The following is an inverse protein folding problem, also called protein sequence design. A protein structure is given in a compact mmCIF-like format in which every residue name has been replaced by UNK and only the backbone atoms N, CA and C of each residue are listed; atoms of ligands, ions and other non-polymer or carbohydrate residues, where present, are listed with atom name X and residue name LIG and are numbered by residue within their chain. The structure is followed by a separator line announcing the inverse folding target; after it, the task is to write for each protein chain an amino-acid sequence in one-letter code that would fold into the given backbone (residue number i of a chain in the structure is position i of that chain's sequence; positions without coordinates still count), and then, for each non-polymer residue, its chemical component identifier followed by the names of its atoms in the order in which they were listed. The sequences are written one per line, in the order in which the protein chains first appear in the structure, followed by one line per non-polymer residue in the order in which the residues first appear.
data_IF_654933257445
#
_entry.id   IF_654933257445
#
_cell.length_a   1.000
_cell.length_b   1.000
_cell.length_c   1.000
_cell.angle_alpha   90.00
_cell.angle_beta   90.00
_cell.angle_gamma   90.00
#
_symmetry.space_group_name_H-M   'P 1'
#
loop_
_entity.id
_entity.type
_entity.pdbx_description
1 polymer ?
#
# COMPACT_ATOMS: atom_id res chain seq x y z
N UNK A 1 7.14 4.82 4.13
CA UNK A 1 8.27 4.28 4.74
C UNK A 1 9.60 5.10 5.91
N UNK A 2 10.09 5.25 6.31
CA UNK A 2 10.42 5.72 7.56
C UNK A 2 12.47 4.91 7.53
N UNK A 3 13.42 5.56 7.16
CA UNK A 3 14.93 5.27 7.10
C UNK A 3 15.43 5.97 8.44
N UNK A 4 15.30 5.23 9.22
CA UNK A 4 16.17 5.95 10.42
C UNK A 4 17.41 6.32 10.29
N UNK A 5 17.57 7.53 10.44
CA UNK A 5 19.08 8.16 10.52
C UNK A 5 19.55 8.64 12.04
N UNK A 6 21.09 8.60 12.14
CA UNK A 6 21.22 9.18 13.34
C UNK A 6 21.77 10.73 13.35
N UNK A 7 20.96 11.23 14.21
CA UNK A 7 21.01 13.37 14.39
C UNK A 7 22.09 13.73 14.43
N UNK A 8 23.37 12.69 14.55
CA UNK A 8 24.75 13.77 14.41
C UNK A 8 25.36 13.90 13.11
N UNK A 9 24.85 12.61 12.57
CA UNK A 9 26.18 12.00 10.99
C UNK A 9 25.22 12.61 10.11
N UNK A 10 23.55 12.11 10.10
CA UNK A 10 22.93 11.82 8.71
C UNK A 10 22.71 10.74 8.77
N UNK A 11 23.83 9.64 8.83
CA UNK A 11 23.79 8.32 8.79
C UNK A 11 22.62 7.39 8.73
N UNK A 12 22.71 6.26 7.79
CA UNK A 12 21.47 5.13 8.30
C UNK A 12 21.47 4.89 9.75
N UNK A 13 20.74 4.76 10.71
CA UNK A 13 21.11 4.43 12.02
C UNK A 13 20.24 2.70 12.30
N UNK A 14 19.35 2.60 11.44
CA UNK A 14 18.72 1.03 11.40
C UNK A 14 17.99 0.31 10.52
N UNK A 15 17.38 -0.32 10.61
CA UNK A 15 16.34 -1.32 9.74
C UNK A 15 14.88 -0.11 9.30
N UNK A 16 15.10 -0.07 7.79
CA UNK A 16 14.10 0.96 7.20
C UNK A 16 12.20 0.15 7.92
N UNK A 17 12.03 0.94 8.45
CA UNK A 17 10.48 1.10 8.78
C UNK A 17 9.39 1.12 7.61
N UNK A 18 8.34 0.28 7.48
CA UNK A 18 7.29 0.44 6.79
C UNK A 18 5.94 1.05 7.57
N UNK A 19 5.64 2.17 6.77
CA UNK A 19 4.44 2.88 7.05
C UNK A 19 3.27 2.19 6.87
N UNK A 20 2.17 2.06 7.35
CA UNK A 20 0.81 1.26 6.62
C UNK A 20 0.25 2.00 5.54
N UNK A 21 0.35 1.71 4.43
CA UNK A 21 -0.63 2.37 3.11
C UNK A 21 -1.98 2.05 3.91
N UNK A 22 -2.76 3.24 4.02
CA UNK A 22 -3.65 4.16 3.68
C UNK A 22 -4.33 3.88 2.24
N UNK A 23 -5.68 3.78 2.26
CA UNK A 23 -6.51 3.89 1.28
C UNK A 23 -8.02 4.38 1.83
N UNK A 24 -8.50 5.66 1.37
CA UNK A 24 -9.79 6.47 1.48
C UNK A 24 -10.40 6.12 0.36
N UNK A 25 -11.75 5.48 1.12
CA UNK A 25 -12.66 5.40 -0.13
C UNK A 25 -13.93 5.16 0.27
N UNK A 26 -14.91 5.42 -0.19
CA UNK A 26 -16.25 5.76 0.16
C UNK A 26 -16.86 4.41 0.45
N UNK A 27 -17.79 4.33 1.59
CA UNK A 27 -18.22 3.48 2.25
C UNK A 27 -19.35 2.55 1.09
N UNK A 28 -19.09 0.99 0.55
CA UNK A 28 -19.54 0.57 -0.60
C UNK A 28 -19.81 -1.06 -0.35
N UNK A 29 -20.20 -1.80 -0.95
CA UNK A 29 -20.16 -3.16 -1.07
C UNK A 29 -18.83 -3.83 -0.20
N UNK A 30 -17.89 -3.44 -0.62
CA UNK A 30 -16.40 -4.27 -0.02
C UNK A 30 -16.47 -3.54 1.21
N UNK A 31 -17.08 -3.00 1.58
CA UNK A 31 -16.70 -2.56 3.12
C UNK A 31 -17.27 -3.59 4.39
N UNK A 32 -18.32 -4.29 4.47
CA UNK A 32 -18.28 -5.38 5.32
C UNK A 32 -17.18 -6.62 4.67
N UNK A 33 -17.02 -6.90 3.92
CA UNK A 33 -15.76 -7.72 3.13
C UNK A 33 -14.52 -7.05 4.17
N UNK A 34 -14.04 -6.01 3.66
CA UNK A 34 -12.90 -5.61 4.26
C UNK A 34 -12.70 -5.91 6.31
N UNK A 35 -14.13 -5.33 6.50
CA UNK A 35 -14.23 -5.81 7.86
C UNK A 35 -14.15 -6.67 8.60
N UNK A 36 -14.33 -7.72 7.40
CA UNK A 36 -14.49 -9.23 8.10
C UNK A 36 -12.73 -9.89 7.93
N UNK A 37 -11.96 -9.36 6.62
CA UNK A 37 -10.55 -9.90 6.72
C UNK A 37 -10.14 -9.20 7.85
N UNK A 38 -10.59 -7.55 8.61
CA UNK A 38 -9.91 -6.74 9.68
C UNK A 38 -10.03 -7.91 10.76
N UNK A 39 -11.31 -8.37 11.22
CA UNK A 39 -11.54 -8.99 12.35
C UNK A 39 -10.99 -10.08 12.63
N UNK A 40 -10.85 -11.10 11.39
CA UNK A 40 -10.54 -12.73 10.97
C UNK A 40 -8.40 -12.07 11.22
N UNK A 41 -8.23 -11.33 11.26
CA UNK A 41 -6.80 -10.69 11.21
C UNK A 41 -6.49 -11.90 9.79
N UNK A 42 -7.10 -11.62 8.02
CA UNK A 42 -7.50 -12.29 6.95
C UNK A 42 -5.94 -12.11 6.24
N UNK A 43 -5.25 -12.92 5.92
CA UNK A 43 -3.83 -12.89 5.09
C UNK A 43 -4.53 -12.43 3.85
N UNK A 44 -4.45 -11.56 3.34
CA UNK A 44 -4.58 -10.86 1.49
C UNK A 44 -3.48 -11.40 1.19
N UNK A 45 -3.27 -11.86 0.30
CA UNK A 45 -2.08 -12.69 -0.11
C UNK A 45 -1.69 -11.93 -1.60
N UNK A 46 -2.60 -10.76 -1.98
CA UNK A 46 -2.31 -9.81 -2.96
C UNK A 46 -3.42 -8.90 -2.95
N UNK A 47 -3.11 -7.80 -3.16
CA UNK A 47 -3.47 -6.53 -2.55
C UNK A 47 -3.35 -5.10 -3.92
N UNK A 48 -3.76 -4.87 -4.55
CA UNK A 48 -3.67 -4.00 -6.05
C UNK A 48 -3.75 -2.87 -6.08
N UNK A 49 -3.79 -1.55 -6.23
CA UNK A 49 -3.89 -0.41 -6.42
C UNK A 49 -3.81 0.06 -7.73
N UNK A 50 -5.03 -0.03 -8.06
CA UNK A 50 -4.63 0.54 -9.92
C UNK A 50 -5.34 1.84 -10.01
N UNK A 51 -3.63 2.65 -10.36
CA UNK A 51 -3.80 3.62 -10.85
C UNK A 51 -4.35 4.20 -12.64
N UNK A 52 -5.39 4.36 -12.69
CA UNK A 52 -6.17 4.87 -14.04
C UNK A 52 -5.58 6.67 -14.42
N UNK A 53 -5.44 7.26 -16.11
CA UNK A 53 -5.11 8.48 -16.24
C UNK A 53 -5.90 8.84 -17.81
N UNK A 54 -6.26 9.66 -18.19
CA UNK A 54 -6.80 9.79 -19.38
C UNK A 54 -5.51 10.16 -20.36
N UNK A 55 -5.35 9.28 -21.69
CA UNK A 55 -4.40 9.52 -22.38
C UNK A 55 -5.26 10.60 -23.50
N UNK A 56 -3.79 10.47 -24.57
CA UNK A 56 -4.16 11.80 -26.02
C UNK A 56 -5.51 11.45 -26.64
N UNK A 57 -5.88 10.04 -26.35
CA UNK A 57 -7.19 9.70 -27.26
C UNK A 57 -8.27 9.84 -26.05
N UNK A 58 -8.44 10.38 -25.43
CA UNK A 58 -9.53 10.54 -24.13
C UNK A 58 -10.05 8.99 -23.81
N UNK A 59 -9.00 8.00 -23.46
CA UNK A 59 -9.49 6.70 -23.19
C UNK A 59 -8.93 6.67 -21.52
N UNK A 60 -9.50 5.76 -20.59
CA UNK A 60 -8.74 5.68 -19.08
C UNK A 60 -7.49 4.31 -19.91
N UNK A 61 -6.32 4.94 -19.48
CA UNK A 61 -5.09 3.82 -19.30
C UNK A 61 -4.81 3.53 -17.99
N UNK A 62 -4.25 2.30 -17.60
CA UNK A 62 -3.62 2.19 -16.24
C UNK A 62 -2.18 2.55 -16.37
N UNK A 63 -1.81 3.54 -15.85
CA UNK A 63 -0.02 3.81 -15.76
C UNK A 63 0.42 3.40 -14.46
N UNK A 64 -0.09 3.32 -13.55
CA UNK A 64 0.62 3.04 -12.29
C UNK A 64 0.13 2.21 -11.49
N UNK A 65 0.86 0.82 -10.60
CA UNK A 65 0.52 -0.21 -10.26
C UNK A 65 0.79 0.12 -8.41
N UNK A 66 0.20 -0.17 -7.10
CA UNK A 66 1.15 -0.40 -6.16
C UNK A 66 0.21 -1.89 -5.92
N UNK A 67 1.50 -2.84 -5.81
CA UNK A 67 1.12 -4.00 -5.22
C UNK A 67 1.67 -4.22 -4.07
N UNK A 68 0.69 -5.36 -2.59
CA UNK A 68 1.08 -5.64 -1.91
C UNK A 68 1.15 -6.91 -1.44
N UNK A 69 1.96 -7.36 -1.35
CA UNK A 69 2.21 -8.99 -0.97
C UNK A 69 2.06 -9.83 0.25
N UNK A 70 1.18 -10.43 0.75
CA UNK A 70 0.88 -10.54 2.10
C UNK A 70 0.31 -9.95 3.00
N UNK A 71 -0.61 -8.84 2.73
CA UNK A 71 -1.42 -8.20 3.66
C UNK A 71 -2.27 -8.33 4.67
N UNK A 72 -2.43 -7.47 5.51
CA UNK A 72 -3.27 -7.38 6.15
C UNK A 72 -3.59 -6.13 6.59
N UNK A 73 -5.04 -5.34 7.08
CA UNK A 73 -5.76 -5.20 7.42
C UNK A 73 -5.14 -4.52 8.84
N UNK A 74 -4.77 -3.72 9.16
CA UNK A 74 -4.23 -3.18 10.74
C UNK A 74 -5.05 -2.21 11.58
N UNK A 75 -5.84 -1.66 10.78
CA UNK A 75 -6.83 -0.32 11.44
C UNK A 75 -7.69 -0.01 10.20
N UNK A 76 -8.76 0.20 10.72
CA UNK A 76 -9.69 0.88 9.68
C UNK A 76 -10.79 1.64 10.48
N UNK A 77 -10.82 2.78 10.06
CA UNK A 77 -11.56 4.08 10.79
C UNK A 77 -12.69 4.88 9.17
N UNK A 78 -14.14 5.43 10.04
CA UNK A 78 -15.02 6.27 9.46
C UNK A 78 -14.39 8.07 9.54
N UNK A 79 -13.45 8.26 8.49
CA UNK A 79 -13.15 9.40 8.05
C UNK A 79 -13.98 10.63 7.84
N UNK A 80 -15.35 10.82 7.79
CA UNK A 80 -15.96 11.39 7.27
C UNK A 80 -17.72 10.80 6.82
N UNK A 81 -18.22 11.53 6.61
CA UNK A 81 -19.74 10.78 6.12
C UNK A 81 -19.32 10.16 5.04
N UNK A 82 -19.91 9.00 4.82
CA UNK A 82 -19.96 7.53 3.74
C UNK A 82 -18.15 7.61 3.59
N UNK A 83 -16.93 7.65 4.23
CA UNK A 83 -15.96 7.67 4.20
C UNK A 83 -15.09 6.67 5.17
N UNK A 84 -14.34 5.96 4.75
CA UNK A 84 -13.70 5.27 5.38
C UNK A 84 -12.34 5.35 5.12
N UNK A 85 -11.20 4.64 5.89
CA UNK A 85 -10.09 4.69 5.80
C UNK A 85 -9.53 3.08 6.33
N UNK A 86 -9.07 2.56 5.77
CA UNK A 86 -8.45 1.18 5.62
C UNK A 86 -6.93 1.33 5.72
N UNK A 87 -6.58 0.86 6.68
CA UNK A 87 -4.74 0.71 7.26
C UNK A 87 -4.06 -0.63 6.33
N UNK A 88 -3.44 -0.70 5.34
CA UNK A 88 -2.98 -2.17 5.40
C UNK A 88 -0.99 -2.02 5.42
N UNK A 89 -0.70 -3.23 6.50
CA UNK A 89 0.61 -3.75 6.86
C UNK A 89 0.61 -4.67 5.60
N UNK A 90 1.85 -5.13 5.34
CA UNK A 90 2.39 -5.98 4.31
C UNK A 90 3.01 -6.49 4.48
N UNK A 91 3.95 -7.54 4.03
CA UNK A 91 4.99 -7.98 3.48
C UNK A 91 6.23 -7.34 2.88
N UNK A 92 5.92 -7.37 1.51
CA UNK A 92 6.47 -6.52 0.72
C UNK A 92 5.65 -6.04 -0.12
N UNK A 93 6.21 -4.69 -0.50
CA UNK A 93 5.64 -3.75 -1.57
C UNK A 93 6.22 -3.82 -3.09
N UNK A 94 5.51 -3.35 -3.65
CA UNK A 94 5.93 -3.05 -5.34
C UNK A 94 5.31 -2.18 -5.81
N UNK A 95 6.13 -0.85 -6.53
CA UNK A 95 5.75 0.02 -7.24
C UNK A 95 6.12 0.18 -8.80
N UNK A 96 5.36 -0.18 -9.09
CA UNK A 96 5.22 -0.77 -11.06
C UNK A 96 4.78 0.64 -11.94
N UNK A 97 5.84 0.91 -12.55
CA UNK A 97 5.37 2.09 -13.47
C UNK A 97 5.13 1.70 -15.07
N UNK A 98 4.36 0.96 -15.52
CA UNK A 98 3.40 0.67 -16.66
C UNK A 98 4.28 0.94 -18.13
N UNK A 99 4.42 2.20 -17.85
CA UNK A 99 5.26 2.89 -19.52
C UNK A 99 6.55 2.73 -18.99
N UNK A 100 7.41 1.81 -19.68
CA UNK A 100 8.52 1.48 -19.60
C UNK A 100 9.15 0.38 -18.77
N UNK A 101 8.30 -0.49 -18.07
CA UNK A 101 8.62 -1.51 -17.44
C UNK A 101 9.51 -0.88 -15.95
N UNK A 102 9.44 0.09 -15.55
CA UNK A 102 10.25 0.40 -14.49
C UNK A 102 9.61 -0.16 -12.97
N UNK A 103 10.31 -0.69 -12.46
CA UNK A 103 9.89 -1.51 -11.11
C UNK A 103 10.57 -1.34 -10.07
N UNK A 104 10.12 -1.39 -8.98
CA UNK A 104 11.12 -0.76 -7.58
C UNK A 104 9.79 -2.01 -6.74
N UNK A 105 10.52 -2.40 -5.74
CA UNK A 105 10.01 -3.34 -4.75
C UNK A 105 10.70 -3.23 -3.34
N UNK A 106 10.27 -3.26 -2.53
CA UNK A 106 11.14 -3.79 -1.10
C UNK A 106 9.91 -4.90 -0.60
N UNK A 107 10.38 -5.83 0.58
CA UNK A 107 9.89 -6.97 0.99
C UNK A 107 10.99 -6.59 2.69
N UNK A 108 10.27 -6.78 3.88
CA UNK A 108 10.61 -6.35 4.91
C UNK A 108 11.04 -7.49 5.84
N UNK A 109 11.13 -8.81 4.82
CA UNK A 109 12.09 -9.57 5.32
C UNK A 109 12.93 -10.16 4.62
N UNK A 110 13.16 -8.93 3.58
CA UNK A 110 14.67 -9.01 3.02
C UNK A 110 15.79 -8.43 3.96
N UNK A 111 16.64 -9.37 4.17
CA UNK A 111 18.30 -9.20 5.05
C UNK A 111 18.68 -7.32 4.20
N UNK A 112 18.76 -6.63 5.50
CA UNK A 112 19.75 -5.77 4.68
C UNK A 112 20.70 -6.39 3.70
N UNK A 113 20.78 -5.78 2.24
CA UNK A 113 22.55 -6.23 2.12
C UNK A 113 23.83 -5.10 2.14
#
# INVERSE_FOLDING_TARGET
MLVPTDAASGLPSGRRQHKPLIVTKYIDKSTPLLYTALVNNENLTRVELRFYRTNDKGLDELYYIIRLTNARINDSKIAGPNIEQISFVYQRMEWIWINGEITAMDDWEASPA
#
